data_IF_476297972345
#
_entry.id   IF_476297972345
#
_cell.length_a   1.000
_cell.length_b   1.000
_cell.length_c   1.000
_cell.angle_alpha   90.00
_cell.angle_beta   90.00
_cell.angle_gamma   90.00
#
_symmetry.space_group_name_H-M   'P 1'
#
loop_
_entity.id
_entity.type
_entity.pdbx_description
1 polymer ?
#
# COMPACT_ATOMS: atom_id res chain seq x y z
N UNK A 1 5.70 -21.23 39.12
CA UNK A 1 5.77 -21.95 37.60
C UNK A 1 7.32 -21.89 37.48
N UNK A 2 7.27 -23.65 37.33
CA UNK A 2 8.58 -24.31 37.57
C UNK A 2 9.50 -24.06 35.77
N UNK A 3 10.66 -24.54 35.85
CA UNK A 3 11.39 -24.54 34.61
C UNK A 3 10.72 -25.99 33.45
N UNK A 4 9.59 -26.35 34.12
CA UNK A 4 9.21 -28.16 33.34
C UNK A 4 7.83 -27.21 32.89
N UNK A 5 6.94 -26.57 33.32
CA UNK A 5 5.81 -26.20 33.65
C UNK A 5 5.82 -24.70 32.14
N UNK A 6 7.45 -24.37 32.22
CA UNK A 6 7.40 -22.93 32.09
C UNK A 6 7.72 -23.89 30.49
N UNK A 7 8.46 -24.55 29.87
CA UNK A 7 8.61 -25.43 29.03
C UNK A 7 7.39 -25.60 28.45
N UNK A 8 6.64 -26.41 29.06
CA UNK A 8 5.57 -27.04 28.01
C UNK A 8 4.01 -25.41 27.93
N UNK A 9 4.42 -24.60 28.48
CA UNK A 9 3.96 -23.99 27.94
C UNK A 9 4.52 -22.59 26.78
N UNK A 10 5.56 -23.11 26.74
CA UNK A 10 6.39 -22.64 25.25
C UNK A 10 6.20 -23.67 24.17
N UNK A 11 5.82 -24.57 24.32
CA UNK A 11 5.49 -25.63 23.06
C UNK A 11 3.57 -25.50 22.84
N UNK A 12 2.89 -25.25 23.95
CA UNK A 12 1.83 -24.93 23.42
C UNK A 12 1.46 -23.65 23.01
N UNK A 13 2.31 -22.59 23.32
CA UNK A 13 2.19 -21.06 22.48
C UNK A 13 2.70 -21.58 21.27
N UNK A 14 3.86 -21.89 20.61
CA UNK A 14 4.06 -22.31 19.40
C UNK A 14 3.22 -23.26 18.64
N UNK A 15 2.79 -24.46 19.03
CA UNK A 15 1.14 -24.97 18.47
C UNK A 15 0.12 -23.67 18.30
N UNK A 16 -0.08 -23.37 19.21
CA UNK A 16 -0.98 -22.16 18.75
C UNK A 16 -0.94 -21.25 18.04
N UNK A 17 0.15 -20.37 17.85
CA UNK A 17 0.86 -19.34 17.12
C UNK A 17 0.92 -20.16 15.55
N UNK A 18 0.64 -21.47 15.57
CA UNK A 18 0.86 -21.92 14.11
C UNK A 18 -0.55 -22.11 13.76
N UNK A 19 -1.68 -22.62 14.33
CA UNK A 19 -2.98 -22.44 14.16
C UNK A 19 -3.46 -21.19 14.05
N UNK A 20 -3.28 -20.51 14.58
CA UNK A 20 -3.49 -18.94 14.50
C UNK A 20 -3.08 -18.23 12.90
N UNK A 21 -1.82 -18.64 12.52
CA UNK A 21 -1.03 -18.06 11.50
C UNK A 21 -2.18 -18.99 10.61
N UNK A 22 -2.34 -20.13 10.72
CA UNK A 22 -2.99 -20.94 9.38
C UNK A 22 -4.61 -20.45 9.36
N UNK A 23 -5.12 -19.85 9.85
CA UNK A 23 -6.48 -19.10 10.55
C UNK A 23 -6.38 -17.70 9.74
N UNK A 24 -5.22 -17.28 9.88
CA UNK A 24 -5.00 -15.55 9.81
C UNK A 24 -5.08 -15.55 8.09
N UNK A 25 -4.05 -17.11 7.37
CA UNK A 25 -4.04 -17.37 6.09
C UNK A 25 -5.41 -17.47 5.55
N UNK A 26 -5.87 -18.10 5.45
CA UNK A 26 -7.42 -18.46 5.13
C UNK A 26 -7.99 -17.29 5.60
N UNK A 27 -8.47 -16.24 6.24
CA UNK A 27 -8.94 -14.84 6.69
C UNK A 27 -8.43 -14.09 5.39
N UNK A 28 -6.99 -14.17 5.18
CA UNK A 28 -6.30 -13.13 4.41
C UNK A 28 -6.85 -13.03 3.02
N UNK A 29 -6.99 -14.60 2.76
CA UNK A 29 -7.59 -15.51 1.14
C UNK A 29 -8.85 -14.89 1.04
N UNK A 30 -9.47 -15.39 1.79
CA UNK A 30 -11.46 -15.07 1.76
C UNK A 30 -11.46 -13.24 1.58
N UNK A 31 -10.76 -12.75 2.30
CA UNK A 31 -10.96 -11.25 2.07
C UNK A 31 -10.22 -10.71 1.04
N UNK A 32 -9.06 -11.34 0.65
CA UNK A 32 -8.91 -10.93 -0.98
C UNK A 32 -9.54 -11.53 -2.24
N UNK A 33 -10.49 -12.71 -1.88
CA UNK A 33 -11.21 -12.62 -2.61
C UNK A 33 -12.61 -11.85 -2.89
N UNK A 34 -12.82 -11.41 -1.69
CA UNK A 34 -14.64 -10.59 -1.58
C UNK A 34 -13.78 -9.45 -1.92
N UNK A 35 -12.65 -8.77 -1.77
CA UNK A 35 -12.37 -7.30 -1.83
C UNK A 35 -12.91 -6.37 -0.95
N UNK A 36 -13.27 -6.94 0.30
CA UNK A 36 -13.94 -6.23 1.07
C UNK A 36 -13.49 -6.45 2.46
N UNK A 37 -13.22 -5.00 3.58
CA UNK A 37 -13.09 -5.27 4.52
C UNK A 37 -13.91 -5.89 5.30
N UNK A 38 -13.56 -6.89 6.22
CA UNK A 38 -14.50 -7.38 7.20
C UNK A 38 -14.23 -7.65 8.46
N UNK A 39 -14.88 -7.49 9.74
CA UNK A 39 -15.11 -7.58 11.04
C UNK A 39 -16.23 -8.30 11.32
N UNK A 40 -15.62 -9.05 12.35
CA UNK A 40 -16.53 -10.70 13.41
C UNK A 40 -15.78 -10.39 14.55
N UNK A 41 -16.95 -10.15 15.38
CA UNK A 41 -16.44 -9.53 16.75
C UNK A 41 -15.19 -8.89 17.46
N UNK A 42 -14.18 -9.65 17.91
CA UNK A 42 -12.89 -8.89 17.80
C UNK A 42 -11.72 -9.08 17.16
N UNK A 43 -12.27 -9.53 15.63
CA UNK A 43 -11.70 -9.57 14.55
C UNK A 43 -11.11 -8.77 13.39
N UNK A 44 -10.68 -8.08 13.35
CA UNK A 44 -10.95 -7.15 12.05
C UNK A 44 -10.01 -7.43 10.73
N UNK A 45 -10.53 -7.98 9.58
CA UNK A 45 -9.58 -7.93 8.18
C UNK A 45 -9.75 -7.22 7.17
N UNK A 46 -8.48 -6.29 7.21
CA UNK A 46 -8.86 -5.05 6.38
C UNK A 46 -8.36 -5.19 5.19
N UNK A 47 -9.11 -5.24 4.06
CA UNK A 47 -8.49 -4.74 2.80
C UNK A 47 -8.12 -3.70 2.41
N UNK A 48 -7.46 -3.76 1.21
CA UNK A 48 -6.40 -2.46 0.93
C UNK A 48 -6.33 -2.62 -0.65
N UNK A 49 -7.23 -2.19 -2.00
CA UNK A 49 -6.92 -2.07 -3.34
C UNK A 49 -5.15 -1.77 -3.81
N UNK A 50 -4.45 -1.66 -3.34
CA UNK A 50 -3.07 -1.49 -3.64
C UNK A 50 -2.76 0.06 -3.78
N UNK A 51 -1.95 0.71 -3.43
CA UNK A 51 -1.52 1.94 -4.05
C UNK A 51 -1.66 2.27 -5.45
N UNK A 52 -2.11 3.72 -5.72
CA UNK A 52 -2.11 4.30 -7.05
C UNK A 52 -0.78 5.15 -7.56
N UNK A 53 0.12 4.53 -7.85
CA UNK A 53 1.35 5.83 -8.37
C UNK A 53 1.05 5.82 -9.71
N UNK A 54 1.32 7.80 -9.48
CA UNK A 54 1.26 8.14 -10.96
C UNK A 54 2.35 8.36 -11.31
N UNK A 55 2.86 8.27 -12.39
CA UNK A 55 4.22 9.02 -13.58
C UNK A 55 3.77 10.18 -13.72
N UNK A 56 3.98 11.46 -12.77
CA UNK A 56 3.84 12.77 -13.65
C UNK A 56 4.86 13.34 -14.81
N UNK A 57 6.34 12.41 -14.55
CA UNK A 57 6.98 12.68 -15.56
C UNK A 57 6.82 12.34 -17.03
N UNK A 58 6.39 10.82 -17.04
CA UNK A 58 5.45 10.28 -18.53
C UNK A 58 4.44 11.40 -18.74
N UNK A 59 3.41 11.36 -17.92
CA UNK A 59 2.46 12.69 -18.70
C UNK A 59 2.86 13.97 -18.92
N UNK A 60 4.27 14.53 -18.70
CA UNK A 60 4.08 15.51 -19.02
C UNK A 60 6.11 15.29 -20.14
N UNK A 61 5.98 14.65 -20.12
CA UNK A 61 7.55 14.25 -21.19
C UNK A 61 7.12 15.17 -22.96
N UNK A 62 6.15 14.46 -23.34
CA UNK A 62 5.44 14.67 -24.58
C UNK A 62 4.40 15.53 -24.86
N UNK A 63 4.12 16.43 -23.46
CA UNK A 63 2.70 17.08 -23.71
C UNK A 63 2.93 18.64 -24.21
N UNK A 64 2.38 19.26 -25.34
CA UNK A 64 2.46 20.28 -25.94
C UNK A 64 2.14 21.30 -25.33
N UNK A 65 1.90 21.03 -23.95
CA UNK A 65 1.88 22.79 -23.49
C UNK A 65 3.03 22.62 -22.26
N UNK A 66 4.00 21.41 -22.57
CA UNK A 66 5.04 21.94 -21.29
C UNK A 66 6.08 22.20 -22.13
N UNK A 67 6.47 23.09 -21.70
CA UNK A 67 7.65 24.00 -22.21
C UNK A 67 9.23 24.06 -21.54
N UNK A 68 9.94 24.77 -22.08
CA UNK A 68 11.26 24.99 -21.35
C UNK A 68 11.12 25.72 -20.22
N UNK A 69 9.76 26.97 -20.53
CA UNK A 69 9.52 27.87 -20.05
C UNK A 69 8.78 27.31 -18.09
N UNK A 70 7.95 26.82 -18.54
CA UNK A 70 7.12 25.62 -17.71
C UNK A 70 7.83 24.85 -17.14
N UNK A 71 9.23 24.27 -17.50
CA UNK A 71 10.10 23.33 -16.85
C UNK A 71 10.79 24.63 -15.54
N UNK A 72 11.31 25.57 -16.15
CA UNK A 72 11.82 26.59 -15.42
C UNK A 72 11.13 27.19 -14.06
N UNK A 73 9.94 27.22 -14.66
CA UNK A 73 8.77 27.61 -13.44
C UNK A 73 8.90 26.78 -12.46
N UNK A 74 9.02 25.47 -12.51
CA UNK A 74 8.84 24.42 -11.44
C UNK A 74 10.12 23.30 -11.00
N UNK A 75 11.23 24.39 -11.37
CA UNK A 75 12.48 23.44 -10.88
C UNK A 75 12.75 24.12 -9.75
N UNK A 76 13.22 23.74 -8.70
CA UNK A 76 13.65 24.03 -7.37
C UNK A 76 15.20 24.68 -7.61
N UNK A 77 15.40 24.98 -6.68
CA UNK A 77 17.32 25.71 -6.98
C UNK A 77 17.28 25.48 -4.86
N UNK A 78 18.41 24.68 -4.61
CA UNK A 78 19.94 24.99 -5.68
C UNK A 78 20.02 23.34 -6.20
N UNK A 79 19.75 22.57 -6.00
CA UNK A 79 19.67 21.47 -6.81
C UNK A 79 17.94 21.03 -7.59
N UNK A 80 18.62 21.07 -8.71
CA UNK A 80 17.02 20.98 -9.66
C UNK A 80 16.15 19.64 -9.41
N UNK A 81 15.27 20.40 -8.89
CA UNK A 81 13.99 19.25 -8.32
C UNK A 81 13.02 19.44 -9.42
N UNK A 82 12.51 19.29 -10.09
CA UNK A 82 10.92 19.18 -11.27
C UNK A 82 10.25 18.68 -10.47
N UNK A 83 9.20 19.40 -10.16
CA UNK A 83 7.70 19.33 -9.64
C UNK A 83 6.67 18.51 -10.53
N UNK A 84 7.09 17.92 -11.28
CA UNK A 84 6.32 16.94 -12.22
C UNK A 84 4.67 17.07 -11.96
N UNK A 85 4.34 16.73 -10.98
CA UNK A 85 2.72 16.56 -10.63
C UNK A 85 2.39 18.28 -10.67
N UNK A 86 2.87 19.23 -10.31
CA UNK A 86 2.75 20.81 -10.35
C UNK A 86 2.71 20.88 -12.41
N UNK A 87 3.46 20.59 -12.68
CA UNK A 87 3.39 20.76 -13.96
C UNK A 87 2.71 20.54 -15.21
N UNK A 88 1.94 19.07 -14.50
CA UNK A 88 0.74 18.31 -14.83
C UNK A 88 -0.60 19.09 -14.57
N UNK A 89 -0.64 19.49 -13.90
CA UNK A 89 -1.71 20.29 -12.99
C UNK A 89 -1.54 21.76 -13.76
N UNK A 90 -0.58 22.01 -13.92
CA UNK A 90 -0.68 24.21 -15.01
C UNK A 90 -1.20 23.71 -16.37
N UNK A 91 -0.58 22.68 -16.81
CA UNK A 91 -0.79 22.32 -18.11
C UNK A 91 -2.12 21.34 -18.70
N UNK A 92 -2.94 21.16 -17.04
CA UNK A 92 -3.88 20.70 -17.34
C UNK A 92 -4.10 19.27 -17.61
N UNK A 93 -3.50 18.21 -17.41
CA UNK A 93 -3.15 17.13 -17.91
C UNK A 93 -2.91 15.97 -16.68
N UNK A 94 -4.75 15.32 -17.12
CA UNK A 94 -5.55 14.90 -16.45
C UNK A 94 -4.93 13.32 -16.43
N UNK A 95 -4.71 12.74 -18.12
CA UNK A 95 -4.80 11.67 -17.90
C UNK A 95 -3.57 11.04 -17.58
N UNK A 96 -2.69 11.10 -16.44
CA UNK A 96 -1.63 10.71 -16.27
C UNK A 96 -1.31 9.01 -15.87
N UNK A 97 -0.74 8.38 -16.74
CA UNK A 97 -0.07 7.25 -16.39
C UNK A 97 -0.20 6.87 -15.08
N UNK A 98 -1.08 5.86 -14.54
CA UNK A 98 -0.57 4.61 -13.27
C UNK A 98 -0.64 3.60 -13.26
N UNK A 99 0.11 3.10 -12.21
CA UNK A 99 0.38 1.89 -12.09
C UNK A 99 -0.66 1.31 -10.63
N UNK A 100 -1.50 0.38 -10.18
CA UNK A 100 -2.06 0.18 -9.45
C UNK A 100 -0.85 -1.07 -8.39
N UNK A 101 -0.96 -0.67 -7.35
CA UNK A 101 0.05 -1.88 -6.68
C UNK A 101 -1.13 -3.15 -6.24
N UNK A 102 -0.29 -3.88 -5.98
CA UNK A 102 -1.18 -5.57 -5.21
C UNK A 102 -1.94 -4.84 -4.33
N UNK A 103 -3.12 -5.58 -4.45
CA UNK A 103 -4.41 -5.49 -3.62
C UNK A 103 -3.72 -6.14 -2.37
N UNK A 104 -3.77 -5.79 -0.83
CA UNK A 104 -3.48 -6.02 0.44
C UNK A 104 -4.17 -6.78 1.57
N UNK A 105 -4.30 -7.70 2.55
CA UNK A 105 -5.16 -7.85 3.64
C UNK A 105 -4.48 -7.80 5.21
N UNK A 106 -4.97 -7.28 5.85
CA UNK A 106 -4.12 -7.37 7.01
C UNK A 106 -5.21 -7.63 8.32
N UNK A 107 -5.11 -8.79 9.04
CA UNK A 107 -5.86 -8.87 9.98
C UNK A 107 -5.33 -8.96 10.93
N UNK A 108 -6.23 -8.23 12.07
CA UNK A 108 -5.94 -7.41 13.81
C UNK A 108 -6.97 -8.02 14.51
N UNK A 109 -6.79 -7.94 15.54
CA UNK A 109 -7.39 -7.87 16.86
C UNK A 109 -7.78 -6.91 16.86
N UNK A 110 -9.21 -6.32 17.63
CA UNK A 110 -9.42 -4.79 17.81
C UNK A 110 -10.29 -4.97 19.51
#
# INVERSE_FOLDING_TARGET
MNAKELAEKMLAYGDAQEVANALKTEIETAVLDLEKTQTVGNVKATFRNGRKSYDYKAGAEDHPMVSDATLSLFTTQPAPKIDWRKICKHAGIEDVPCTVGKPSVTVALV
#
